data_IF_964737470247
#
_entry.id   IF_964737470247
#
_cell.length_a   1.000
_cell.length_b   1.000
_cell.length_c   1.000
_cell.angle_alpha   90.00
_cell.angle_beta   90.00
_cell.angle_gamma   90.00
#
_symmetry.space_group_name_H-M   'P 1'
#
loop_
_entity.id
_entity.type
_entity.pdbx_description
1 polymer ?
#
# COMPACT_ATOMS: atom_id res chain seq x y z
N UNK A 1 13.33 13.27 -8.94
CA UNK A 1 12.99 14.49 -9.63
C UNK A 1 11.93 15.30 -9.38
N UNK A 2 11.78 16.31 -8.81
CA UNK A 2 10.16 16.62 -8.21
C UNK A 2 9.10 16.51 -9.20
N UNK A 3 8.22 15.94 -9.09
CA UNK A 3 6.73 15.43 -10.06
C UNK A 3 5.81 16.76 -9.52
N UNK A 4 5.71 16.87 -8.17
CA UNK A 4 4.70 17.85 -8.02
C UNK A 4 5.30 18.94 -7.10
N UNK A 5 5.04 20.01 -7.41
CA UNK A 5 5.50 21.48 -6.37
C UNK A 5 4.28 21.84 -5.55
N UNK A 6 4.26 21.89 -4.56
CA UNK A 6 3.45 21.71 -3.15
C UNK A 6 3.32 23.63 -3.15
N UNK A 7 2.13 24.37 -2.79
CA UNK A 7 1.80 25.25 -2.06
C UNK A 7 2.05 25.34 -1.02
N UNK A 8 2.95 25.82 -0.59
CA UNK A 8 2.55 26.14 1.53
C UNK A 8 1.29 27.12 1.43
N UNK A 9 0.42 26.18 2.37
CA UNK A 9 -0.83 27.11 2.70
C UNK A 9 -0.66 27.14 4.21
N UNK A 10 -0.73 26.30 5.25
CA UNK A 10 -0.67 26.57 6.10
C UNK A 10 0.44 25.96 7.32
N UNK A 11 1.40 24.96 6.21
CA UNK A 11 2.68 24.46 6.98
C UNK A 11 4.01 25.43 5.73
N UNK A 12 4.61 25.30 6.65
CA UNK A 12 5.87 25.52 5.27
C UNK A 12 6.73 24.43 4.85
N UNK A 13 6.50 24.22 3.48
CA UNK A 13 7.06 23.15 2.60
C UNK A 13 8.20 23.70 2.02
N UNK A 14 9.46 23.23 2.53
CA UNK A 14 10.42 22.26 1.53
C UNK A 14 10.62 21.28 0.71
N UNK A 15 11.10 21.74 -0.36
CA UNK A 15 11.37 20.57 -1.41
C UNK A 15 12.68 20.51 -2.23
N UNK A 16 13.66 19.09 -2.17
CA UNK A 16 14.74 19.31 -2.81
C UNK A 16 14.89 17.96 -3.97
N UNK A 17 15.47 18.69 -4.75
CA UNK A 17 15.58 17.29 -5.75
C UNK A 17 17.12 17.36 -5.67
N UNK A 18 17.31 15.56 -5.53
CA UNK A 18 18.72 15.15 -5.78
C UNK A 18 19.15 15.40 -7.36
N UNK A 19 20.66 15.91 -7.25
CA UNK A 19 20.83 16.03 -8.00
C UNK A 19 21.11 17.61 -8.91
N UNK A 20 19.97 18.72 -8.14
CA UNK A 20 19.49 20.20 -8.45
C UNK A 20 20.43 20.46 -6.51
N UNK A 21 19.17 20.44 -5.76
CA UNK A 21 19.44 21.11 -4.50
C UNK A 21 20.54 20.42 -3.32
N UNK A 22 20.39 18.79 -3.63
CA UNK A 22 20.87 17.78 -2.79
C UNK A 22 21.89 16.98 -3.58
N UNK A 23 22.77 16.31 -3.36
CA UNK A 23 23.63 15.44 -3.90
C UNK A 23 23.65 13.81 -3.89
N UNK A 24 23.08 13.86 -2.78
CA UNK A 24 22.19 12.50 -2.66
C UNK A 24 21.38 12.62 -1.78
N UNK A 25 20.10 11.68 -1.86
CA UNK A 25 19.22 11.66 -0.67
C UNK A 25 19.22 11.25 0.42
N UNK A 26 20.73 10.84 1.13
CA UNK A 26 21.23 10.65 2.51
C UNK A 26 21.54 11.84 2.68
N UNK A 27 22.18 12.84 2.07
CA UNK A 27 22.73 14.07 2.41
C UNK A 27 21.59 14.71 2.71
N UNK A 28 20.35 14.83 1.47
CA UNK A 28 19.30 15.99 1.91
C UNK A 28 18.35 15.60 2.91
N UNK A 29 18.15 14.41 3.50
CA UNK A 29 17.41 13.78 4.78
C UNK A 29 18.16 14.29 5.79
N UNK A 30 19.69 13.78 5.94
CA UNK A 30 20.29 14.46 7.22
C UNK A 30 20.34 15.97 7.53
N UNK A 31 19.93 16.71 5.98
CA UNK A 31 19.95 17.95 6.04
C UNK A 31 18.62 18.59 6.86
N UNK A 32 17.18 17.41 6.32
CA UNK A 32 16.31 18.03 6.43
C UNK A 32 15.75 17.93 8.11
N UNK A 33 16.63 16.71 9.03
CA UNK A 33 16.62 16.16 9.74
C UNK A 33 16.89 17.41 10.88
N UNK A 34 17.75 18.12 10.67
CA UNK A 34 18.60 19.51 11.42
C UNK A 34 17.51 20.36 11.41
N UNK A 35 16.61 20.80 10.45
CA UNK A 35 15.53 21.75 10.60
C UNK A 35 14.23 21.39 11.24
N UNK A 36 14.33 20.61 12.35
CA UNK A 36 12.97 19.96 13.04
C UNK A 36 12.09 19.45 12.07
N UNK A 37 11.53 19.12 10.87
CA UNK A 37 10.58 18.34 10.51
C UNK A 37 9.21 18.11 10.99
N UNK A 38 7.92 18.16 11.17
CA UNK A 38 7.23 17.54 11.64
C UNK A 38 6.52 16.18 10.76
N UNK A 39 7.05 16.71 9.44
CA UNK A 39 6.44 15.30 8.24
C UNK A 39 7.79 15.33 7.48
N UNK A 40 8.05 14.30 7.19
CA UNK A 40 8.93 14.12 6.24
C UNK A 40 8.53 12.79 5.23
N UNK A 41 8.53 13.68 3.52
CA UNK A 41 8.25 13.02 2.53
C UNK A 41 9.17 12.48 1.71
N UNK A 42 9.88 11.12 1.61
CA UNK A 42 10.45 10.51 0.90
C UNK A 42 9.76 10.27 -0.30
N UNK A 43 9.78 10.90 -1.96
CA UNK A 43 9.27 10.60 -3.07
C UNK A 43 9.22 8.87 -3.32
N UNK A 44 10.56 7.91 -3.44
CA UNK A 44 10.54 6.86 -3.42
C UNK A 44 11.83 6.24 -2.69
N UNK A 45 11.29 5.02 -1.59
CA UNK A 45 12.43 4.28 -1.34
C UNK A 45 12.68 3.31 -2.30
N UNK A 46 13.93 3.23 -2.92
CA UNK A 46 14.32 1.91 -3.62
C UNK A 46 15.57 1.61 -3.39
N UNK A 47 16.41 1.79 -2.26
CA UNK A 47 17.88 1.67 -2.08
C UNK A 47 18.03 1.29 -0.39
N UNK A 48 18.99 0.69 0.27
CA UNK A 48 19.08 0.67 1.47
C UNK A 48 19.45 2.12 2.24
N UNK A 49 20.40 2.62 1.93
CA UNK A 49 20.53 3.72 2.38
C UNK A 49 19.26 4.59 2.69
N UNK A 50 18.12 4.97 1.75
CA UNK A 50 17.30 5.61 2.17
C UNK A 50 16.47 4.81 2.85
N UNK A 51 16.33 3.79 2.86
CA UNK A 51 15.16 2.94 3.70
C UNK A 51 15.44 3.02 5.24
N UNK A 52 16.90 3.02 5.75
CA UNK A 52 17.63 3.07 7.19
C UNK A 52 17.54 4.57 7.43
N UNK A 53 17.73 5.52 6.99
CA UNK A 53 17.68 6.94 6.93
C UNK A 53 16.06 7.10 7.25
N UNK A 54 14.91 6.81 6.51
CA UNK A 54 13.84 6.55 6.68
C UNK A 54 12.91 6.18 8.43
N UNK A 55 13.55 5.11 8.19
CA UNK A 55 13.20 4.32 9.52
C UNK A 55 13.99 4.99 10.97
N UNK A 56 15.15 5.58 10.66
CA UNK A 56 16.11 6.36 11.44
C UNK A 56 14.82 7.49 11.91
N UNK A 57 14.35 8.18 10.82
CA UNK A 57 13.96 9.53 11.24
C UNK A 57 12.34 8.98 11.98
N UNK A 58 12.04 7.99 11.54
CA UNK A 58 10.03 7.77 12.30
C UNK A 58 10.83 7.46 13.99
N UNK A 59 12.10 6.62 14.01
CA UNK A 59 12.25 6.74 15.33
C UNK A 59 12.56 7.90 16.18
N UNK A 60 12.59 8.95 15.56
CA UNK A 60 13.34 9.71 16.08
C UNK A 60 11.97 10.88 16.30
N UNK A 61 10.84 10.18 15.88
CA UNK A 61 9.19 11.10 16.06
C UNK A 61 8.89 11.48 14.87
N UNK A 62 10.06 11.88 13.76
CA UNK A 62 9.33 12.24 12.52
C UNK A 62 8.01 12.04 11.98
N UNK A 63 6.83 12.13 11.25
CA UNK A 63 6.15 11.44 10.56
C UNK A 63 6.71 11.25 9.34
N UNK A 64 7.23 10.00 8.85
CA UNK A 64 7.81 9.59 7.44
C UNK A 64 6.51 9.02 6.54
N UNK A 65 6.76 9.98 5.42
CA UNK A 65 5.74 9.23 4.32
C UNK A 65 6.53 9.02 3.23
N UNK A 66 6.73 7.89 2.44
CA UNK A 66 6.80 7.27 1.22
C UNK A 66 6.11 6.41 0.28
N UNK A 67 6.89 6.21 -0.65
CA UNK A 67 6.30 5.27 -1.46
C UNK A 67 7.17 4.30 -1.73
N UNK A 68 6.79 2.76 -2.61
CA UNK A 68 7.25 1.46 -3.01
C UNK A 68 6.37 1.01 -3.83
N UNK A 69 7.42 0.60 -5.25
CA UNK A 69 7.05 -0.43 -6.01
C UNK A 69 6.16 -1.87 -5.57
N UNK A 70 5.31 -1.86 -4.65
CA UNK A 70 4.46 -3.20 -4.27
C UNK A 70 2.70 -3.28 -4.69
N UNK A 71 2.40 -4.59 -4.66
CA UNK A 71 1.24 -4.28 -4.74
C UNK A 71 0.43 -4.92 -3.48
N UNK A 72 0.97 -5.14 -2.24
CA UNK A 72 0.26 -5.23 -1.25
C UNK A 72 0.92 -4.78 -0.05
N UNK A 73 0.23 -4.97 1.00
CA UNK A 73 0.47 -4.34 2.62
C UNK A 73 2.15 -5.45 3.29
N UNK A 74 1.39 -6.74 3.03
CA UNK A 74 2.64 -7.74 3.05
C UNK A 74 3.82 -7.70 2.24
N UNK A 75 3.42 -7.31 1.27
CA UNK A 75 4.73 -7.51 0.00
C UNK A 75 5.62 -6.51 0.53
N UNK A 76 4.82 -5.05 1.35
CA UNK A 76 5.69 -3.81 1.22
C UNK A 76 6.86 -3.74 2.47
N UNK A 77 5.99 -4.94 3.56
CA UNK A 77 6.80 -5.21 4.82
C UNK A 77 7.90 -5.82 4.72
N UNK A 78 7.55 -6.95 3.78
CA UNK A 78 9.06 -8.01 3.25
C UNK A 78 9.82 -7.57 2.24
N UNK A 79 9.82 -6.53 1.56
CA UNK A 79 10.63 -5.74 0.14
C UNK A 79 11.30 -4.68 1.47
N UNK A 80 10.45 -3.98 2.87
CA UNK A 80 11.81 -3.23 3.41
C UNK A 80 12.63 -4.34 4.28
N UNK A 81 12.33 -5.35 4.48
CA UNK A 81 13.13 -6.16 5.78
C UNK A 81 13.98 -6.98 4.93
N UNK A 82 13.62 -7.46 3.78
CA UNK A 82 14.71 -7.81 2.28
C UNK A 82 15.59 -7.48 1.86
N UNK A 83 15.64 -5.61 1.85
CA UNK A 83 16.19 -5.01 1.28
C UNK A 83 17.30 -5.08 2.10
N UNK A 84 17.65 -5.47 3.72
CA UNK A 84 18.55 -5.28 4.56
C UNK A 84 19.47 -6.85 4.87
N UNK A 85 20.68 -6.88 5.22
CA UNK A 85 21.58 -7.82 4.97
C UNK A 85 21.19 -8.87 6.14
N UNK A 86 21.32 -10.45 5.97
CA UNK A 86 20.21 -11.69 7.06
C UNK A 86 20.53 -10.87 7.96
N UNK A 87 21.48 -10.67 8.94
CA UNK A 87 22.20 -10.54 10.01
C UNK A 87 21.81 -9.45 10.63
N UNK A 88 20.81 -8.03 9.82
CA UNK A 88 20.33 -6.68 10.32
C UNK A 88 18.60 -7.39 10.33
N UNK A 89 18.32 -8.15 9.70
CA UNK A 89 17.21 -7.95 9.38
C UNK A 89 15.60 -7.86 10.97
N UNK A 90 16.04 -9.13 12.10
CA UNK A 90 15.68 -8.78 13.26
C UNK A 90 15.58 -8.03 13.53
N UNK A 91 16.82 -6.76 13.69
CA UNK A 91 16.83 -5.23 14.23
C UNK A 91 15.48 -4.97 13.56
N UNK A 92 15.38 -4.94 12.08
CA UNK A 92 14.62 -3.85 11.33
C UNK A 92 13.37 -4.53 11.54
N UNK A 93 13.21 -5.81 11.48
CA UNK A 93 11.57 -5.85 11.99
C UNK A 93 11.23 -5.41 13.31
N UNK A 94 11.92 -5.33 14.20
CA UNK A 94 11.78 -4.51 15.86
C UNK A 94 11.22 -3.09 15.66
N UNK A 95 12.02 -2.50 14.34
CA UNK A 95 12.21 -0.94 14.25
C UNK A 95 10.86 -0.47 13.65
N UNK A 96 10.67 -1.88 12.11
CA UNK A 96 9.39 -1.59 11.81
C UNK A 96 8.00 -1.66 12.47
N UNK A 97 8.29 -2.63 13.17
CA UNK A 97 7.28 -2.91 13.88
C UNK A 97 7.03 -1.76 15.22
N UNK A 98 7.69 -0.90 15.33
CA UNK A 98 6.94 -0.16 16.16
C UNK A 98 6.91 1.46 15.54
N UNK A 99 7.54 1.40 14.22
CA UNK A 99 7.62 2.73 13.61
C UNK A 99 6.30 2.58 12.85
N UNK A 100 6.25 1.43 12.01
CA UNK A 100 4.98 1.48 11.06
C UNK A 100 3.70 2.05 11.54
N UNK A 101 3.17 3.01 10.93
CA UNK A 101 1.76 3.08 11.33
C UNK A 101 0.68 2.72 9.90
N UNK A 102 1.12 2.76 8.80
CA UNK A 102 -0.27 2.82 8.32
C UNK A 102 1.00 1.80 6.28
N UNK A 103 0.26 1.14 5.81
CA UNK A 103 0.08 0.57 4.04
C UNK A 103 -1.02 1.33 3.24
N UNK A 104 -1.09 1.58 2.37
CA UNK A 104 -1.93 1.92 1.32
C UNK A 104 -1.20 1.26 0.21
N UNK A 105 -2.27 -0.12 -0.46
CA UNK A 105 -1.70 -0.05 -1.43
C UNK A 105 -2.30 -0.23 -2.70
N UNK A 106 -2.40 -0.09 -3.87
CA UNK A 106 -3.09 0.74 -5.16
C UNK A 106 -3.15 -0.40 -6.45
N UNK A 107 -3.93 -0.63 -6.66
CA UNK A 107 -4.31 -1.06 -8.49
C UNK A 107 -5.11 -0.01 -9.13
N UNK A 108 -4.78 -0.22 -10.41
CA UNK A 108 -5.88 1.12 -11.48
C UNK A 108 -6.10 -0.18 -12.32
N UNK A 109 -7.29 -0.38 -12.18
CA UNK A 109 -8.25 -1.14 -12.67
C UNK A 109 -8.99 -0.18 -14.20
N UNK A 110 -8.88 -1.19 -15.17
CA UNK A 110 -10.00 -0.46 -16.33
C UNK A 110 -10.88 -0.26 -16.12
N UNK A 111 -11.87 0.51 -15.89
CA UNK A 111 -13.76 0.57 -16.10
C UNK A 111 -14.37 0.04 -17.14
N UNK A 112 -15.26 -0.71 -16.62
CA UNK A 112 -16.10 -1.56 -17.60
C UNK A 112 -16.96 -0.70 -18.83
N UNK A 113 -16.77 0.74 -18.46
CA UNK A 113 -17.63 1.54 -19.80
C UNK A 113 -16.67 2.13 -20.49
N UNK A 114 -15.44 1.69 -20.37
CA UNK A 114 -13.88 1.78 -21.14
C UNK A 114 -13.52 3.30 -20.81
N UNK A 115 -14.21 4.39 -19.90
CA UNK A 115 -13.65 5.81 -19.78
C UNK A 115 -12.46 5.75 -18.57
N UNK A 116 -11.65 5.29 -18.77
CA UNK A 116 -9.93 5.08 -18.02
C UNK A 116 -10.28 4.18 -17.26
N UNK A 117 -10.09 4.53 -16.01
CA UNK A 117 -9.24 3.46 -14.72
C UNK A 117 -10.37 3.51 -13.43
N UNK A 118 -10.58 3.03 -12.39
CA UNK A 118 -10.46 3.06 -10.98
C UNK A 118 -9.45 2.73 -10.37
N UNK A 119 -9.41 2.77 -9.46
CA UNK A 119 -8.43 2.41 -7.98
C UNK A 119 -9.18 1.25 -7.31
N UNK A 120 -8.86 0.27 -7.00
CA UNK A 120 -8.91 -1.02 -5.78
C UNK A 120 -7.85 -0.16 -4.75
N UNK A 121 -8.02 0.17 -3.61
CA UNK A 121 -7.04 0.25 -2.34
C UNK A 121 -7.36 -0.81 -1.51
N UNK A 122 -6.04 -1.53 -0.78
CA UNK A 122 -5.95 -1.49 0.23
C UNK A 122 -5.70 -1.25 1.40
N UNK A 123 -6.01 -1.26 2.65
CA UNK A 123 -5.39 -0.27 3.52
C UNK A 123 -5.43 -1.19 4.73
N UNK A 124 -4.21 -1.04 5.45
CA UNK A 124 -3.54 -1.64 6.60
C UNK A 124 -3.32 -0.55 7.78
N UNK A 125 -3.85 -0.80 8.68
CA UNK A 125 -3.07 0.30 9.74
C UNK A 125 -3.14 -0.59 10.85
N UNK A 126 -0.89 -0.52 11.44
CA UNK A 126 -0.76 -1.18 12.35
C UNK A 126 -1.17 -1.31 13.76
N UNK A 127 -1.60 -1.95 14.06
CA UNK A 127 -2.36 -2.65 15.50
C UNK A 127 -1.26 -3.52 16.41
N UNK A 128 -1.43 -4.01 17.13
CA UNK A 128 -0.81 -4.45 18.16
C UNK A 128 -0.63 -5.95 17.47
N UNK A 129 -1.13 -6.68 16.88
CA UNK A 129 -1.63 -8.04 16.01
C UNK A 129 -0.85 -8.02 14.99
N UNK A 130 -0.27 -6.58 13.98
CA UNK A 130 0.36 -6.63 13.00
C UNK A 130 1.93 -6.58 13.14
N UNK A 131 2.23 -5.85 14.42
CA UNK A 131 3.25 -5.33 15.30
C UNK A 131 3.75 -6.71 15.39
N UNK A 132 2.74 -7.80 16.05
CA UNK A 132 3.71 -8.88 16.54
C UNK A 132 4.30 -9.64 15.09
N UNK A 133 2.90 -10.15 14.55
CA UNK A 133 3.21 -10.65 12.67
C UNK A 133 4.54 -9.98 12.42
N UNK A 134 5.12 -9.18 12.54
CA UNK A 134 6.26 -8.20 11.74
C UNK A 134 7.69 -8.35 12.57
N UNK A 135 7.11 -8.76 13.58
CA UNK A 135 8.49 -8.96 14.91
C UNK A 135 8.59 -10.31 14.90
N UNK A 136 7.71 -11.33 14.72
CA UNK A 136 7.65 -12.78 14.63
C UNK A 136 8.32 -13.81 13.39
N UNK A 137 8.17 -12.60 12.35
CA UNK A 137 8.49 -13.24 10.99
C UNK A 137 7.45 -13.80 10.73
N UNK A 138 6.08 -13.32 10.93
CA UNK A 138 5.10 -13.96 10.12
C UNK A 138 4.59 -13.02 9.16
N UNK A 139 5.10 -12.42 8.29
CA UNK A 139 4.47 -11.55 7.50
C UNK A 139 4.00 -11.68 6.71
N UNK A 140 3.48 -13.16 6.64
CA UNK A 140 2.71 -13.95 5.35
C UNK A 140 1.29 -13.88 6.06
N UNK A 141 0.90 -13.88 7.49
CA UNK A 141 -0.70 -14.06 7.63
C UNK A 141 -0.94 -12.11 8.13
N UNK A 142 0.02 -11.33 7.73
CA UNK A 142 -0.77 -10.50 7.65
C UNK A 142 -2.39 -9.79 6.67
N UNK A 143 -2.22 -10.38 5.61
CA UNK A 143 -3.31 -10.82 4.53
C UNK A 143 -4.34 -10.79 5.16
N UNK A 144 -4.53 -12.00 6.22
CA UNK A 144 -5.48 -12.78 7.05
C UNK A 144 -6.13 -11.64 8.05
N UNK A 145 -5.35 -11.13 8.88
CA UNK A 145 -5.29 -10.06 9.79
C UNK A 145 -6.36 -8.92 9.29
N UNK A 146 -5.89 -8.38 8.18
CA UNK A 146 -5.77 -7.22 7.15
C UNK A 146 -8.01 -7.60 7.13
N UNK A 147 -7.95 -8.97 6.36
CA UNK A 147 -9.40 -9.67 5.99
C UNK A 147 -10.49 -9.31 6.95
N UNK A 148 -10.16 -9.81 8.20
CA UNK A 148 -10.84 -10.03 9.60
C UNK A 148 -10.99 -8.58 10.49
N UNK A 149 -10.08 -7.53 10.31
CA UNK A 149 -10.41 -6.62 11.01
C UNK A 149 -11.31 -5.32 10.50
N UNK A 150 -11.86 -5.77 9.73
CA UNK A 150 -13.23 -4.92 9.53
C UNK A 150 -13.49 -3.50 10.56
N UNK A 151 -13.46 -3.85 11.87
CA UNK A 151 -13.53 -2.83 13.43
C UNK A 151 -12.64 -1.69 13.15
N UNK A 152 -11.15 -1.98 12.41
CA UNK A 152 -9.83 -1.18 12.31
C UNK A 152 -9.82 -0.15 11.36
N UNK A 153 -11.32 -0.51 10.54
CA UNK A 153 -11.02 0.66 9.43
C UNK A 153 -9.74 0.18 8.19
N UNK A 154 -9.38 -1.19 8.35
CA UNK A 154 -9.11 -2.20 7.40
C UNK A 154 -9.86 -2.60 6.33
N UNK A 155 -9.06 -2.61 5.33
CA UNK A 155 -9.54 -3.16 3.74
C UNK A 155 -8.91 -3.76 2.70
N UNK A 156 -9.09 -5.41 2.86
CA UNK A 156 -8.09 -6.17 1.88
C UNK A 156 -8.64 -5.72 0.29
N UNK A 157 -7.60 -6.00 -0.43
CA UNK A 157 -7.10 -5.56 -1.69
C UNK A 157 -8.50 -6.67 -2.49
N UNK A 158 -9.37 -8.01 -2.03
CA UNK A 158 -9.82 -8.82 -2.61
C UNK A 158 -11.36 -8.04 -2.06
N UNK A 159 -11.75 -7.59 -0.82
CA UNK A 159 -12.90 -6.49 -0.80
C UNK A 159 -12.92 -5.36 -1.69
N UNK A 160 -12.13 -4.57 -1.86
CA UNK A 160 -12.10 -3.76 -2.66
C UNK A 160 -12.60 -3.72 -3.82
N UNK A 161 -11.76 -5.03 -4.73
CA UNK A 161 -12.10 -5.40 -6.29
C UNK A 161 -13.56 -5.75 -6.11
N UNK A 162 -14.02 -6.75 -5.23
CA UNK A 162 -15.46 -7.30 -4.74
C UNK A 162 -16.10 -5.88 -4.87
N UNK A 163 -16.06 -4.91 -4.48
CA UNK A 163 -16.59 -3.50 -4.18
C UNK A 163 -16.80 -3.12 -5.73
N UNK A 164 -15.67 -3.21 -6.26
CA UNK A 164 -15.73 -2.42 -7.98
C UNK A 164 -16.54 -3.10 -8.48
N UNK A 165 -16.79 -4.86 -8.52
CA UNK A 165 -17.50 -5.31 -9.58
C UNK A 165 -18.99 -5.42 -8.95
N UNK A 166 -19.46 -4.57 -7.24
CA UNK A 166 -20.70 -4.86 -7.59
C UNK A 166 -21.19 -3.99 -7.58
N UNK A 167 -20.48 -2.67 -7.74
CA UNK A 167 -21.01 -1.34 -8.22
C UNK A 167 -21.39 -1.08 -9.74
N UNK A 168 -20.58 -2.29 -10.41
CA UNK A 168 -20.83 -2.50 -12.05
C UNK A 168 -19.75 -1.63 -12.68
N UNK A 169 -18.32 -0.92 -11.47
CA UNK A 169 -17.27 -0.37 -12.18
C UNK A 169 -16.18 -1.14 -13.18
N UNK A 170 -16.01 -2.76 -12.50
CA UNK A 170 -15.00 -3.19 -13.14
C UNK A 170 -15.93 -4.73 -13.40
N UNK A 171 -15.68 -5.14 -14.32
CA UNK A 171 -15.89 -6.94 -14.80
C UNK A 171 -15.57 -7.87 -13.97
N UNK A 172 -16.10 -8.83 -14.11
CA UNK A 172 -15.84 -10.07 -13.34
C UNK A 172 -14.51 -10.10 -13.99
N UNK A 173 -14.99 -10.73 -15.13
CA UNK A 173 -13.30 -10.99 -16.30
C UNK A 173 -12.30 -9.86 -15.95
N UNK A 174 -12.26 -8.65 -15.71
CA UNK A 174 -10.97 -7.84 -15.24
C UNK A 174 -10.48 -8.06 -13.97
N UNK A 175 -11.70 -8.58 -12.95
CA UNK A 175 -10.91 -8.64 -11.67
C UNK A 175 -10.79 -10.11 -10.93
N UNK A 176 -11.24 -10.84 -11.83
CA UNK A 176 -11.42 -12.92 -10.62
C UNK A 176 -9.68 -13.06 -11.09
N UNK A 177 -8.68 -12.42 -11.89
CA UNK A 177 -7.71 -12.95 -11.89
C UNK A 177 -6.37 -11.69 -10.65
N UNK A 178 -7.36 -11.08 -10.24
CA UNK A 178 -5.88 -10.20 -9.26
C UNK A 178 -7.10 -10.66 -7.73
N UNK A 179 -7.71 -11.83 -7.42
CA UNK A 179 -8.13 -12.24 -6.19
C UNK A 179 -6.95 -13.20 -5.76
N UNK A 180 -6.30 -13.10 -4.41
CA UNK A 180 -5.74 -13.56 -3.31
C UNK A 180 -6.32 -14.54 -2.95
N UNK A 181 -7.80 -14.56 -2.73
CA UNK A 181 -8.19 -15.56 -1.81
C UNK A 181 -9.47 -16.43 -2.89
N UNK A 182 -9.20 -17.36 -2.89
CA UNK A 182 -9.93 -18.53 -3.56
C UNK A 182 -11.60 -18.55 -3.46
N UNK A 183 -11.83 -18.40 -2.45
CA UNK A 183 -13.10 -18.93 -2.10
C UNK A 183 -13.93 -17.07 -2.43
N UNK A 184 -13.72 -16.17 -1.79
CA UNK A 184 -14.04 -14.86 -2.18
C UNK A 184 -14.23 -14.56 -4.02
N UNK A 185 -13.19 -15.14 -4.08
CA UNK A 185 -13.85 -15.38 -6.10
C UNK A 185 -14.60 -16.26 -6.12
N UNK A 186 -14.57 -17.08 -5.85
CA UNK A 186 -15.94 -17.96 -6.30
C UNK A 186 -17.03 -17.20 -5.65
N UNK A 187 -17.15 -17.15 -4.65
CA UNK A 187 -18.29 -16.31 -4.14
C UNK A 187 -19.35 -15.15 -4.95
N UNK A 188 -18.18 -14.62 -5.75
CA UNK A 188 -18.13 -13.39 -5.84
C UNK A 188 -18.67 -13.75 -8.04
N UNK A 189 -17.98 -14.88 -8.24
CA UNK A 189 -18.65 -15.45 -9.43
C UNK A 189 -20.01 -16.07 -9.44
N UNK A 190 -20.34 -16.99 -8.21
CA UNK A 190 -21.49 -17.46 -8.11
C UNK A 190 -22.82 -15.83 -7.99
N UNK A 191 -22.27 -15.35 -7.85
CA UNK A 191 -22.99 -13.80 -7.29
C UNK A 191 -23.34 -13.03 -8.99
N UNK A 192 -22.39 -13.00 -9.58
CA UNK A 192 -22.24 -12.24 -10.83
C UNK A 192 -22.69 -12.91 -11.93
N UNK A 193 -23.09 -14.27 -11.57
CA UNK A 193 -23.43 -15.20 -12.86
C UNK A 193 -25.41 -15.39 -12.55
N UNK A 194 -25.69 -15.69 -11.32
CA UNK A 194 -26.84 -15.27 -10.61
C UNK A 194 -27.94 -14.00 -10.92
N UNK A 195 -26.75 -12.83 -11.25
CA UNK A 195 -27.35 -11.87 -11.08
C UNK A 195 -27.41 -11.78 -12.80
N UNK A 196 -26.87 -12.61 -13.77
CA UNK A 196 -26.90 -11.80 -15.36
C UNK A 196 -28.46 -12.71 -15.60
N UNK A 197 -29.60 -11.62 -16.10
CA UNK A 197 -30.47 -12.59 -16.80
C UNK A 197 -30.47 -13.51 -17.77
N UNK A 198 -30.57 -14.81 -17.56
CA UNK A 198 -30.89 -15.60 -18.71
C UNK A 198 -31.30 -15.18 -19.67
N UNK A 199 -30.42 -15.03 -20.80
CA UNK A 199 -30.46 -14.96 -22.05
C UNK A 199 -31.93 -15.13 -22.77
N UNK A 200 -32.77 -14.73 -23.05
CA UNK A 200 -33.87 -15.17 -23.18
C UNK A 200 -33.57 -16.27 -24.58
N UNK A 201 -34.46 -17.62 -23.96
CA UNK A 201 -35.32 -18.35 -25.34
C UNK A 201 -36.21 -17.78 -25.75
N UNK A 202 -36.02 -16.51 -27.23
CA UNK A 202 -36.36 -15.75 -27.95
C UNK A 202 -36.91 -16.53 -28.91
N UNK A 203 -38.47 -17.39 -28.28
CA UNK A 203 -38.65 -18.05 -29.63
C UNK A 203 -39.04 -17.88 -30.92
N UNK A 204 -38.85 -18.73 -32.03
CA UNK A 204 -39.25 -18.57 -33.13
C UNK A 204 -40.67 -18.93 -33.00
N UNK A 205 -41.66 -18.10 -33.55
CA UNK A 205 -43.12 -17.76 -34.69
C UNK A 205 -42.54 -17.02 -35.48
#
# INVERSE_FOLDING_TARGET
PIEFIFEAKQAVIEQREVGVDTKTYARGLRGALRQLPHVIFVGEMRDLTSMSMALSAAETGNLVISTMATQSAAQTVTRIIDSFPPHQQPQIRAQLALTLRAVVSQLLLPRQDGRGRVAAREFMFVNQAIQNLIRDDKVHQITNVIATSLRDDMLSMDDAITELVDKGLVSYETAHPLFHDTEKRASLQKRVFRAAPLAGEGGSR
#
